data_IF_005119200829
#
_entry.id   IF_005119200829
#
_cell.length_a   1.000
_cell.length_b   1.000
_cell.length_c   1.000
_cell.angle_alpha   90.00
_cell.angle_beta   90.00
_cell.angle_gamma   90.00
#
_symmetry.space_group_name_H-M   'P 1'
#
loop_
_entity.id
_entity.type
_entity.pdbx_description
1 polymer ?
#
# COMPACT_ATOMS: atom_id res chain seq x y z
N UNK A 1 -8.64 -1.11 -16.74
CA UNK A 1 -9.67 -0.99 -15.35
C UNK A 1 -8.71 -0.91 -14.11
N UNK A 2 -9.95 0.05 -13.40
CA UNK A 2 -9.46 0.21 -11.94
C UNK A 2 -10.20 1.53 -11.62
N UNK A 3 -9.58 1.94 -10.13
CA UNK A 3 -9.94 2.93 -9.70
C UNK A 3 -9.05 4.35 -10.13
N UNK A 4 -9.96 5.65 -10.50
CA UNK A 4 -9.39 6.74 -11.09
C UNK A 4 -9.35 7.80 -9.39
N UNK A 5 -8.24 8.26 -9.94
CA UNK A 5 -8.16 9.54 -8.94
C UNK A 5 -9.05 9.82 -8.18
N UNK A 6 -8.85 9.56 -6.96
CA UNK A 6 -9.83 9.97 -5.76
C UNK A 6 -8.97 10.32 -4.33
N UNK A 7 -9.32 10.71 -3.69
CA UNK A 7 -8.98 11.73 -2.62
C UNK A 7 -9.12 10.74 -0.57
N UNK A 8 -7.89 10.95 -0.06
CA UNK A 8 -8.34 10.54 1.04
C UNK A 8 -7.62 11.14 2.12
N UNK A 9 -8.25 11.37 3.49
CA UNK A 9 -7.24 11.71 4.35
C UNK A 9 -7.41 11.21 5.63
N UNK A 10 -6.34 11.12 6.51
CA UNK A 10 -6.59 10.28 7.74
C UNK A 10 -6.61 9.06 8.16
N UNK A 11 -5.97 8.13 7.08
CA UNK A 11 -6.28 7.03 6.84
C UNK A 11 -4.82 6.61 6.03
N UNK A 12 -4.79 5.04 6.71
CA UNK A 12 -3.43 4.41 6.40
C UNK A 12 -4.15 3.31 5.56
N UNK A 13 -3.80 3.11 4.23
CA UNK A 13 -4.13 2.51 3.29
C UNK A 13 -3.34 1.38 2.45
N UNK A 14 -3.37 0.43 3.07
CA UNK A 14 -2.51 -1.05 2.87
C UNK A 14 -2.75 -1.51 1.43
N UNK A 15 -1.88 -1.89 0.27
CA UNK A 15 -2.31 -2.87 -0.76
C UNK A 15 -1.13 -4.39 -0.52
N UNK A 16 -1.73 -4.99 -0.69
CA UNK A 16 -1.02 -6.35 -1.16
C UNK A 16 -1.62 -7.10 -2.19
N UNK A 17 -0.80 -6.88 -3.10
CA UNK A 17 -1.28 -8.34 -4.62
C UNK A 17 -0.91 -8.99 -4.37
N UNK A 18 -2.22 -10.36 -4.88
CA UNK A 18 -2.45 -11.86 -4.27
C UNK A 18 -1.80 -12.13 -5.78
N UNK A 19 -2.18 -11.76 -7.54
CA UNK A 19 -1.85 -12.14 -8.39
C UNK A 19 -1.80 -10.85 -9.56
N UNK A 20 -0.83 -10.57 -10.25
CA UNK A 20 -1.00 -9.63 -11.00
C UNK A 20 -0.26 -8.58 -10.41
N UNK A 21 -0.15 -7.26 -10.98
CA UNK A 21 0.37 -6.03 -10.98
C UNK A 21 -0.88 -4.88 -10.45
N UNK A 22 -0.74 -4.55 -9.29
CA UNK A 22 -1.57 -2.74 -9.13
C UNK A 22 -0.46 -2.05 -9.70
N UNK A 23 -0.79 -0.48 -10.21
CA UNK A 23 0.21 0.57 -10.62
C UNK A 23 -1.15 1.52 -9.84
N UNK A 24 0.15 2.59 -8.85
CA UNK A 24 -0.68 3.38 -8.15
C UNK A 24 0.45 4.66 -8.78
N UNK A 25 -0.36 5.47 -8.52
CA UNK A 25 -0.27 7.25 -8.86
C UNK A 25 -0.93 7.94 -8.20
N UNK A 26 0.02 8.61 -7.00
CA UNK A 26 -0.62 10.02 -6.18
C UNK A 26 -0.25 11.10 -6.83
N UNK A 27 -0.94 12.10 -5.98
CA UNK A 27 -0.64 13.74 -6.18
C UNK A 27 0.71 14.38 -5.12
N UNK A 28 1.18 13.97 -4.45
CA UNK A 28 2.70 13.83 -4.21
C UNK A 28 3.88 13.64 -4.99
N UNK A 29 3.36 12.96 -5.76
CA UNK A 29 4.26 12.59 -7.63
C UNK A 29 5.00 11.12 -6.74
N UNK A 30 4.23 10.42 -6.51
CA UNK A 30 5.08 9.28 -6.39
C UNK A 30 4.20 8.37 -7.57
N UNK A 31 4.75 7.44 -8.47
CA UNK A 31 3.90 6.47 -9.24
C UNK A 31 5.09 4.97 -9.23
N UNK A 32 4.45 3.64 -8.74
CA UNK A 32 4.55 2.54 -8.84
C UNK A 32 3.91 1.43 -9.38
N UNK A 33 4.69 0.36 -9.56
CA UNK A 33 4.38 -0.81 -9.97
C UNK A 33 4.28 -1.82 -8.65
N UNK A 34 2.99 -2.22 -8.06
CA UNK A 34 2.82 -3.46 -6.84
C UNK A 34 2.58 -4.55 -7.39
N UNK A 35 3.70 -5.38 -6.86
CA UNK A 35 3.67 -6.90 -7.47
C UNK A 35 3.85 -7.88 -6.18
N UNK A 36 3.01 -9.32 -7.16
CA UNK A 36 2.51 -10.38 -5.95
C UNK A 36 3.97 -10.29 -4.79
N UNK A 37 4.27 -10.30 -4.27
CA UNK A 37 4.92 -10.77 -3.11
C UNK A 37 5.44 -9.20 -2.27
N UNK A 38 4.70 -7.93 -2.47
CA UNK A 38 5.07 -6.93 -1.79
C UNK A 38 3.97 -6.55 -1.04
N UNK A 39 4.21 -5.37 -0.64
CA UNK A 39 3.15 -4.69 -0.02
C UNK A 39 3.60 -3.56 -0.03
N UNK A 40 2.47 -2.57 -0.29
CA UNK A 40 2.49 -1.12 0.14
C UNK A 40 1.60 -0.22 1.15
N UNK A 41 2.14 0.55 1.30
CA UNK A 41 1.29 1.54 2.34
C UNK A 41 1.03 3.07 1.65
N UNK A 42 0.24 3.78 2.42
CA UNK A 42 0.08 5.33 2.25
C UNK A 42 -0.56 5.84 3.36
N UNK A 43 0.18 6.48 4.02
CA UNK A 43 -0.76 7.39 5.05
C UNK A 43 -1.28 8.45 3.98
N UNK A 44 -2.75 8.69 4.59
CA UNK A 44 -3.40 10.14 3.46
C UNK A 44 -3.12 11.50 4.55
N UNK A 45 -2.69 11.13 5.47
CA UNK A 45 -2.22 12.45 6.44
C UNK A 45 -3.01 13.70 6.25
N UNK A 46 -2.72 14.60 5.91
CA UNK A 46 -3.33 15.98 5.78
C UNK A 46 -4.24 16.04 4.12
N UNK A 47 -4.14 14.94 3.88
CA UNK A 47 -4.40 14.71 2.44
C UNK A 47 -3.89 14.33 1.42
N UNK A 48 -4.13 13.24 0.62
CA UNK A 48 -3.32 12.89 -1.01
C UNK A 48 -4.93 12.33 -1.79
N UNK A 49 -4.68 12.68 -3.17
CA UNK A 49 -5.50 11.75 -4.25
C UNK A 49 -4.71 10.65 -4.90
N UNK A 50 -5.24 9.73 -5.17
CA UNK A 50 -4.47 8.53 -5.35
C UNK A 50 -5.32 7.87 -6.61
N UNK A 51 -4.73 7.05 -7.83
CA UNK A 51 -5.22 6.77 -8.60
C UNK A 51 -4.56 4.87 -8.59
N UNK A 52 -5.55 3.66 -8.67
CA UNK A 52 -5.20 2.87 -8.78
C UNK A 52 -5.44 1.81 -9.67
N UNK A 53 -5.09 1.48 -10.80
CA UNK A 53 -4.75 0.94 -12.02
C UNK A 53 -4.75 -0.93 -12.25
N UNK A 54 -5.44 -1.89 -13.39
CA UNK A 54 -4.63 -2.82 -13.55
C UNK A 54 -3.33 -2.65 -14.12
N UNK A 55 -2.01 -2.95 -13.57
CA UNK A 55 -0.77 -2.15 -14.37
C UNK A 55 0.09 -3.40 -15.07
N UNK A 56 -0.89 -4.19 -15.98
CA UNK A 56 -0.80 -5.65 -16.37
C UNK A 56 -2.08 -5.53 -17.63
N UNK A 57 -1.37 -5.69 -18.94
CA UNK A 57 -2.06 -5.59 -20.26
C UNK A 57 -3.24 -6.22 -20.56
N UNK A 58 -3.25 -7.83 -20.05
CA UNK A 58 -4.03 -8.78 -20.31
C UNK A 58 -4.17 -10.08 -18.93
N UNK A 59 -3.60 -9.86 -17.63
CA UNK A 59 -4.36 -10.21 -16.73
C UNK A 59 -4.60 -9.44 -15.76
N UNK A 60 -5.58 -10.17 -15.16
CA UNK A 60 -6.49 -8.87 -13.79
C UNK A 60 -5.41 -9.09 -12.62
N UNK A 61 -5.53 -8.40 -12.26
CA UNK A 61 -5.18 -7.75 -10.95
C UNK A 61 -5.88 -8.67 -9.57
N UNK A 62 -5.29 -8.89 -8.66
CA UNK A 62 -5.91 -9.58 -7.71
C UNK A 62 -5.41 -9.00 -6.52
N UNK A 63 -5.74 -8.28 -5.28
CA UNK A 63 -5.23 -7.58 -4.24
C UNK A 63 -6.33 -7.74 -3.11
N UNK A 64 -5.53 -7.58 -1.83
CA UNK A 64 -6.38 -7.07 -0.51
C UNK A 64 -6.05 -5.45 -0.45
N UNK A 65 -6.97 -4.67 -0.35
CA UNK A 65 -7.25 -3.59 0.05
C UNK A 65 -7.40 -2.98 1.47
N UNK A 66 -6.36 -3.08 2.40
CA UNK A 66 -7.28 -2.81 4.03
C UNK A 66 -6.79 -1.43 4.50
N UNK A 67 -8.13 -1.21 4.97
CA UNK A 67 -7.95 0.55 5.83
C UNK A 67 -7.87 0.40 7.02
N UNK A 68 -6.77 1.19 7.60
CA UNK A 68 -6.64 1.49 8.83
C UNK A 68 -6.79 2.77 9.63
N UNK A 69 -7.60 3.08 10.36
CA UNK A 69 -7.85 4.44 11.16
C UNK A 69 -6.15 4.69 11.74
N UNK A 70 -5.99 5.55 11.54
CA UNK A 70 -4.27 5.94 12.11
C UNK A 70 -4.25 6.67 13.43
N UNK A 71 -3.37 6.09 14.46
CA UNK A 71 -3.47 6.59 15.94
C UNK A 71 -3.21 7.85 15.98
N UNK A 72 -2.38 8.35 14.93
CA UNK A 72 -2.09 10.26 14.95
C UNK A 72 -2.64 10.58 13.51
N UNK A 73 -3.88 11.87 13.57
CA UNK A 73 -4.35 12.43 12.76
C UNK A 73 -3.29 13.50 12.00
N UNK A 74 -3.37 14.12 10.87
CA UNK A 74 -2.87 15.38 10.51
C UNK A 74 -1.04 15.10 10.56
N UNK A 75 -0.83 14.29 9.75
CA UNK A 75 0.24 13.92 9.66
C UNK A 75 0.70 14.31 8.19
N UNK A 76 1.98 14.17 7.76
CA UNK A 76 2.10 14.57 6.63
C UNK A 76 2.10 12.96 5.70
N UNK A 77 1.33 13.20 4.44
CA UNK A 77 1.50 12.31 3.55
C UNK A 77 2.30 11.28 3.31
N UNK A 78 2.35 10.23 3.07
CA UNK A 78 3.51 9.57 2.43
C UNK A 78 2.89 8.05 1.89
N UNK A 79 4.31 7.67 1.63
CA UNK A 79 3.87 5.91 1.13
C UNK A 79 5.45 5.34 1.38
N UNK A 80 5.23 4.29 1.35
CA UNK A 80 6.08 2.66 1.52
C UNK A 80 5.60 1.94 0.67
N UNK A 81 6.57 1.43 0.01
CA UNK A 81 6.62 0.13 -0.64
C UNK A 81 8.02 -1.30 -0.81
N UNK A 82 7.47 -2.15 0.12
CA UNK A 82 8.69 -2.90 0.32
C UNK A 82 8.42 -4.79 -0.26
N UNK A 83 9.19 -5.40 -0.79
CA UNK A 83 8.81 -6.69 -0.82
C UNK A 83 9.47 -7.16 0.70
N UNK A 84 7.78 -8.49 1.04
CA UNK A 84 7.72 -8.95 1.82
C UNK A 84 8.13 -10.71 1.42
N UNK A 85 8.11 -11.01 0.02
CA UNK A 85 8.31 -12.59 0.02
C UNK A 85 9.44 -13.45 0.82
N UNK A 86 10.70 -12.31 1.06
CA UNK A 86 11.74 -13.25 1.54
C UNK A 86 11.51 -13.06 3.44
N UNK A 87 10.53 -12.17 3.79
CA UNK A 87 9.83 -12.27 5.31
C UNK A 87 8.81 -13.24 5.59
N UNK A 88 8.50 -13.85 4.31
CA UNK A 88 7.32 -14.43 4.76
C UNK A 88 7.27 -16.38 4.73
N UNK A 89 7.44 -17.06 5.36
CA UNK A 89 8.07 -18.33 5.46
C UNK A 89 6.26 -19.38 5.47
N UNK A 90 6.58 -20.76 4.66
CA UNK A 90 4.94 -21.15 4.82
C UNK A 90 4.86 -21.30 6.53
N UNK A 91 3.89 -21.60 7.02
CA UNK A 91 3.31 -22.23 8.09
C UNK A 91 4.04 -21.37 9.88
N UNK A 92 4.26 -20.17 9.46
CA UNK A 92 4.64 -19.23 9.79
C UNK A 92 4.32 -17.77 10.38
N UNK A 93 3.89 -17.52 11.47
CA UNK A 93 3.71 -16.00 11.58
C UNK A 93 4.85 -14.59 10.96
N UNK A 94 4.80 -14.05 10.09
CA UNK A 94 5.87 -13.13 9.87
C UNK A 94 5.38 -11.21 9.75
N UNK A 95 5.59 -10.87 10.84
CA UNK A 95 5.82 -9.24 10.33
C UNK A 95 6.10 -8.36 9.39
N UNK A 96 5.06 -7.87 8.61
CA UNK A 96 4.72 -7.06 7.32
C UNK A 96 4.54 -5.66 7.28
N UNK A 97 4.21 -4.98 9.13
CA UNK A 97 3.60 -3.62 8.93
C UNK A 97 3.29 -3.53 10.41
N UNK A 98 3.85 -2.64 11.02
CA UNK A 98 3.74 -2.04 12.50
C UNK A 98 3.01 -0.67 12.40
N UNK A 99 3.02 -0.22 13.65
CA UNK A 99 3.06 1.05 14.21
C UNK A 99 4.10 1.54 14.56
N UNK A 100 5.50 0.43 14.76
CA UNK A 100 6.84 1.07 15.29
C UNK A 100 7.61 1.45 13.90
N UNK A 101 8.26 2.37 13.54
CA UNK A 101 9.12 2.56 12.33
C UNK A 101 10.68 1.69 12.54
N UNK A 102 10.86 0.82 13.32
CA UNK A 102 12.18 0.84 13.43
C UNK A 102 12.13 -0.95 13.67
N UNK A 103 10.51 -1.32 13.22
CA UNK A 103 10.00 -2.68 13.06
C UNK A 103 10.37 -3.44 11.89
N UNK A 104 10.14 -4.48 11.77
CA UNK A 104 10.27 -5.45 10.37
C UNK A 104 9.27 -4.82 9.35
N UNK A 105 9.03 -4.54 8.31
CA UNK A 105 8.02 -4.19 7.44
C UNK A 105 8.21 -2.98 7.06
N UNK A 106 7.04 -2.49 6.35
CA UNK A 106 6.33 -1.21 6.12
C UNK A 106 5.92 -0.52 8.11
N UNK A 107 5.86 0.74 7.94
CA UNK A 107 5.11 1.19 9.36
C UNK A 107 3.85 1.80 8.82
N UNK A 108 3.07 2.00 9.73
CA UNK A 108 2.11 3.39 9.87
C UNK A 108 1.91 3.71 11.24
N UNK A 109 0.82 4.76 10.96
CA UNK A 109 0.75 5.82 12.45
C UNK A 109 -0.04 5.00 13.10
#
# INVERSE_FOLDING_TARGET
MGFGTHPHRDMEIISIPTAGKLAHKDTIGTSGIIESGEIQVMSAGTGIAHSEMNGNADVPVKFFQIWVMPNKQGVEPRYQQLKIADMLKPNEFGQILSPNPDDAGVWIH
#
